data_IF_153998886351
#
_entry.id   IF_153998886351
#
_cell.length_a   1.000
_cell.length_b   1.000
_cell.length_c   1.000
_cell.angle_alpha   90.00
_cell.angle_beta   90.00
_cell.angle_gamma   90.00
#
_symmetry.space_group_name_H-M   'P 1'
#
loop_
_entity.id
_entity.type
_entity.pdbx_description
1 polymer ?
#
# COMPACT_ATOMS: atom_id res chain seq x y z
N UNK A 1 30.32 -5.73 -13.22
CA UNK A 1 29.32 -5.28 -12.27
C UNK A 1 28.04 -5.34 -12.00
N UNK A 2 27.64 -5.57 -10.94
CA UNK A 2 25.96 -5.63 -10.52
C UNK A 2 25.12 -4.19 -10.51
N UNK A 3 24.49 -4.10 -11.54
CA UNK A 3 23.48 -3.03 -11.28
C UNK A 3 22.68 -3.46 -10.94
N UNK A 4 22.37 -2.70 -9.74
CA UNK A 4 21.34 -2.61 -8.82
C UNK A 4 19.89 -1.51 -9.44
N UNK A 5 19.07 -2.11 -10.01
CA UNK A 5 17.94 -1.40 -10.33
C UNK A 5 17.19 -0.85 -9.46
N UNK A 6 17.30 0.66 -8.81
CA UNK A 6 16.24 1.15 -8.24
C UNK A 6 15.09 1.66 -8.80
N UNK A 7 14.12 1.75 -8.83
CA UNK A 7 12.77 2.13 -9.31
C UNK A 7 12.31 3.74 -9.06
N UNK A 8 12.71 4.87 -9.24
CA UNK A 8 12.44 5.80 -9.04
C UNK A 8 10.94 6.19 -8.00
N UNK A 9 9.56 5.53 -9.10
CA UNK A 9 8.42 5.16 -9.08
C UNK A 9 7.94 4.04 -8.01
N UNK A 10 7.16 4.22 -6.92
CA UNK A 10 6.56 3.62 -5.90
C UNK A 10 6.27 2.92 -6.29
N UNK A 11 5.30 2.39 -7.17
CA UNK A 11 4.47 1.94 -7.58
C UNK A 11 3.01 1.84 -7.25
N UNK A 12 2.93 3.15 -6.29
CA UNK A 12 1.52 3.23 -5.55
C UNK A 12 0.78 3.75 -6.32
N UNK A 13 -0.63 3.90 -6.15
CA UNK A 13 -1.63 4.56 -7.16
C UNK A 13 -2.08 5.45 -6.04
N UNK A 14 -1.63 6.63 -6.58
CA UNK A 14 -2.03 8.19 -6.14
C UNK A 14 -3.20 8.90 -6.00
N UNK A 15 -4.33 8.30 -6.86
CA UNK A 15 -5.86 7.80 -6.74
C UNK A 15 -6.37 7.17 -5.44
N UNK A 16 -5.85 6.05 -4.87
CA UNK A 16 -6.33 5.44 -3.77
C UNK A 16 -6.05 5.99 -2.46
N UNK A 17 -6.67 5.53 -1.73
CA UNK A 17 -6.01 5.15 -0.02
C UNK A 17 -4.92 4.32 0.08
N UNK A 18 -4.14 4.19 1.11
CA UNK A 18 -2.99 3.41 1.41
C UNK A 18 -3.79 1.61 1.71
N UNK A 19 -4.70 2.22 2.38
CA UNK A 19 -5.74 0.43 2.10
C UNK A 19 -5.58 -0.01 1.36
N UNK A 20 -6.44 0.85 -0.17
CA UNK A 20 -7.23 0.71 -1.31
C UNK A 20 -5.29 0.39 -2.18
N UNK A 21 -4.43 0.97 -2.00
CA UNK A 21 -2.79 0.69 -2.40
C UNK A 21 -3.15 -1.10 -1.79
N UNK A 22 -2.64 -1.16 -0.58
CA UNK A 22 -2.16 -2.78 -0.15
C UNK A 22 -3.33 -3.57 -0.71
N UNK A 23 -4.74 -3.46 -0.71
CA UNK A 23 -5.22 -4.50 -0.82
C UNK A 23 -5.80 -4.70 -2.92
N UNK A 24 -4.86 -4.24 -3.06
CA UNK A 24 -5.32 -4.13 -4.66
C UNK A 24 -5.40 -5.36 -5.66
N UNK A 25 -4.36 -5.69 -5.10
CA UNK A 25 -4.00 -7.35 -5.77
C UNK A 25 -5.20 -8.32 -5.29
N UNK A 26 -5.97 -8.25 -3.67
CA UNK A 26 -7.06 -8.75 -3.90
C UNK A 26 -8.27 -8.60 -4.37
N UNK A 27 -8.42 -7.21 -4.81
CA UNK A 27 -9.21 -6.60 -5.47
C UNK A 27 -9.26 -7.11 -6.71
N UNK A 28 -8.04 -7.61 -7.62
CA UNK A 28 -8.25 -8.00 -8.47
C UNK A 28 -8.37 -9.77 -9.06
N UNK A 29 -8.39 -10.30 -7.56
CA UNK A 29 -8.51 -11.72 -7.38
C UNK A 29 -9.87 -11.42 -6.89
N UNK A 30 -10.89 -10.54 -7.03
CA UNK A 30 -12.32 -10.77 -6.72
C UNK A 30 -12.37 -11.11 -4.97
N UNK A 31 -11.61 -11.29 -4.22
CA UNK A 31 -11.53 -11.42 -2.91
C UNK A 31 -12.53 -10.64 -2.28
N UNK A 32 -13.13 -11.25 -1.43
CA UNK A 32 -14.63 -10.52 -0.26
C UNK A 32 -14.31 -9.22 -0.05
N UNK A 33 -14.52 -8.09 -0.01
CA UNK A 33 -14.34 -6.48 0.00
C UNK A 33 -13.57 -6.59 1.49
N UNK A 34 -14.50 -7.76 2.47
CA UNK A 34 -14.31 -7.27 4.14
C UNK A 34 -13.33 -8.41 4.43
N UNK A 35 -12.15 -9.34 3.64
CA UNK A 35 -11.38 -9.95 4.00
C UNK A 35 -10.12 -9.69 3.52
N UNK A 36 -10.74 -8.92 1.74
CA UNK A 36 -9.45 -7.95 1.42
C UNK A 36 -9.04 -6.41 2.50
N UNK A 37 -9.87 -6.10 3.05
CA UNK A 37 -9.51 -5.03 3.69
C UNK A 37 -8.99 -5.55 5.24
N UNK A 38 -9.34 -6.85 6.09
CA UNK A 38 -8.76 -7.32 7.02
C UNK A 38 -7.56 -7.62 7.16
N UNK A 39 -7.24 -8.31 5.90
CA UNK A 39 -5.56 -8.67 5.30
C UNK A 39 -5.17 -7.68 5.31
N UNK A 40 -5.10 -6.51 4.02
CA UNK A 40 -4.96 -5.69 3.85
C UNK A 40 -4.47 -5.00 5.55
N UNK A 41 -5.75 -4.45 6.39
CA UNK A 41 -5.28 -3.86 7.52
C UNK A 41 -4.19 -4.59 8.44
N UNK A 42 -4.41 -6.01 8.47
CA UNK A 42 -3.04 -7.12 9.08
C UNK A 42 -1.96 -6.40 8.86
N UNK A 43 -1.12 -5.96 7.29
CA UNK A 43 0.09 -5.40 6.62
C UNK A 43 0.04 -4.34 7.57
N UNK A 44 -0.99 -3.49 6.93
CA UNK A 44 -0.60 -1.67 7.36
C UNK A 44 -0.57 -1.84 9.15
N UNK A 45 -1.06 -2.70 9.75
CA UNK A 45 -0.57 -2.91 10.99
C UNK A 45 1.16 -3.24 11.50
N UNK A 46 1.23 -4.25 10.97
CA UNK A 46 2.42 -4.97 10.66
C UNK A 46 3.67 -3.43 10.12
N UNK A 47 3.46 -2.89 9.38
CA UNK A 47 4.32 -2.25 8.47
C UNK A 47 4.47 -0.26 9.72
N UNK A 48 3.39 -0.60 10.57
CA UNK A 48 3.06 0.67 11.62
C UNK A 48 2.61 2.33 9.91
N UNK A 49 1.58 1.24 9.27
CA UNK A 49 0.76 2.55 9.00
C UNK A 49 -0.82 2.41 8.80
N UNK A 50 -1.31 1.66 9.85
CA UNK A 50 -2.22 1.42 10.43
C UNK A 50 -3.35 2.66 10.59
N UNK A 51 -2.93 3.62 11.08
CA UNK A 51 -3.71 4.89 11.63
C UNK A 51 -3.55 5.95 9.80
N UNK A 52 -2.96 5.49 9.08
CA UNK A 52 -3.03 6.40 7.34
C UNK A 52 -3.51 5.52 6.43
N UNK A 53 -4.11 4.07 7.37
CA UNK A 53 -5.55 3.28 5.71
C UNK A 53 -6.34 4.41 4.90
N UNK A 54 -6.83 5.45 5.78
CA UNK A 54 -8.16 6.03 4.51
C UNK A 54 -7.09 7.41 4.10
N UNK A 55 -6.21 7.32 4.39
CA UNK A 55 -5.11 8.83 3.59
C UNK A 55 -4.73 8.14 2.08
N UNK A 56 -4.72 9.49 1.37
CA UNK A 56 -3.95 9.40 0.09
C UNK A 56 -2.75 9.56 0.36
N UNK A 57 -1.64 8.90 -0.85
CA UNK A 57 -0.32 8.76 -0.92
C UNK A 57 0.84 9.82 -0.56
N UNK A 58 -0.15 11.23 -0.96
CA UNK A 58 0.14 12.78 -0.53
C UNK A 58 0.63 13.00 0.87
N UNK A 59 -0.19 12.20 2.12
CA UNK A 59 -0.12 12.53 3.28
C UNK A 59 1.09 11.73 3.37
N UNK A 60 1.43 10.93 3.14
CA UNK A 60 2.79 10.18 3.52
C UNK A 60 4.51 10.63 3.63
N UNK A 61 5.12 10.66 4.38
CA UNK A 61 6.35 10.75 3.94
C UNK A 61 7.01 10.11 2.89
N UNK A 62 8.05 10.76 2.35
CA UNK A 62 9.04 9.51 1.64
C UNK A 62 9.58 8.10 1.85
N UNK A 63 9.63 7.64 2.70
CA UNK A 63 10.04 6.16 3.86
C UNK A 63 8.86 5.69 3.67
N UNK A 64 7.56 6.43 4.42
CA UNK A 64 6.20 6.04 4.41
C UNK A 64 5.69 5.02 3.09
N UNK A 65 6.04 5.77 2.03
CA UNK A 65 5.37 5.38 0.64
C UNK A 65 6.59 4.39 0.25
N UNK A 66 7.55 4.28 0.42
CA UNK A 66 8.17 2.96 0.50
C UNK A 66 8.04 1.61 0.97
N UNK A 67 6.89 1.53 1.56
CA UNK A 67 6.65 0.61 2.31
C UNK A 67 5.03 0.12 1.76
N UNK A 68 4.21 1.15 1.72
CA UNK A 68 3.49 0.91 1.25
C UNK A 68 2.67 0.29 -0.29
#
# INVERSE_FOLDING_TARGET
RPAAMIFQDYGIYDWKTVLANVRFGLDIQRTPRAEANARAMDWLTRLGLADFADAYPAALSGGMRQRV
#
